data_IF_416931820048
#
_entry.id   IF_416931820048
#
_cell.length_a   1.000
_cell.length_b   1.000
_cell.length_c   1.000
_cell.angle_alpha   90.00
_cell.angle_beta   90.00
_cell.angle_gamma   90.00
#
_symmetry.space_group_name_H-M   'P 1'
#
loop_
_entity.id
_entity.type
_entity.pdbx_description
1 polymer ?
#
# COMPACT_ATOMS: atom_id res chain seq x y z
N UNK A 1 -0.40 -17.32 15.64
CA UNK A 1 -0.40 -16.13 16.28
C UNK A 1 -1.49 -16.25 17.33
N UNK A 2 -1.40 -15.91 18.65
CA UNK A 2 -2.35 -15.87 19.68
C UNK A 2 -3.65 -14.55 19.73
N UNK A 3 -4.64 -14.87 19.47
CA UNK A 3 -5.20 -13.79 19.44
C UNK A 3 -5.35 -13.25 21.29
N UNK A 4 -5.63 -12.00 21.46
CA UNK A 4 -5.72 -10.95 22.22
C UNK A 4 -7.24 -11.06 23.19
N UNK A 5 -7.11 -10.25 24.01
CA UNK A 5 -8.60 -10.37 24.64
C UNK A 5 -9.56 -9.38 23.95
N UNK A 6 -10.73 -9.45 24.01
CA UNK A 6 -11.29 -8.02 23.67
C UNK A 6 -10.92 -7.07 24.10
N UNK A 7 -10.73 -6.93 25.67
CA UNK A 7 -10.43 -5.68 26.20
C UNK A 7 -9.23 -5.25 25.89
N UNK A 8 -8.40 -5.93 25.44
CA UNK A 8 -6.32 -5.70 24.41
C UNK A 8 -6.67 -5.12 23.50
N UNK A 9 -7.67 -5.73 22.56
CA UNK A 9 -8.32 -4.55 21.36
C UNK A 9 -8.80 -3.75 21.38
N UNK A 10 -10.14 -3.42 22.66
CA UNK A 10 -10.64 -1.81 22.69
C UNK A 10 -9.31 -0.94 23.47
N UNK A 11 -8.24 -1.47 24.15
CA UNK A 11 -7.48 -0.64 24.53
C UNK A 11 -6.64 -0.26 23.58
N UNK A 12 -6.43 -1.10 22.62
CA UNK A 12 -5.34 -0.64 21.39
C UNK A 12 -6.05 -0.06 20.29
N UNK A 13 -7.45 -0.21 20.00
CA UNK A 13 -8.34 0.89 19.21
C UNK A 13 -8.34 2.52 20.16
N UNK A 14 -8.45 2.74 21.12
CA UNK A 14 -8.78 4.00 21.75
C UNK A 14 -7.05 4.58 22.05
N UNK A 15 -6.17 4.18 21.46
CA UNK A 15 -4.93 4.77 21.50
C UNK A 15 -4.17 4.69 19.99
N UNK A 16 -5.16 4.20 18.70
CA UNK A 16 -4.91 4.33 17.36
C UNK A 16 -4.75 6.27 17.57
N UNK A 17 -3.57 6.25 16.80
CA UNK A 17 -3.61 7.51 15.96
C UNK A 17 -3.56 7.41 14.51
N UNK A 18 -5.11 8.50 14.14
CA UNK A 18 -5.35 7.82 12.45
C UNK A 18 -4.34 9.83 11.63
N UNK A 19 -3.44 8.89 10.73
CA UNK A 19 -3.08 9.71 9.76
C UNK A 19 -4.24 10.15 8.72
N UNK A 20 -4.70 11.35 9.24
CA UNK A 20 -6.16 11.91 8.07
C UNK A 20 -5.70 12.99 6.44
N UNK A 21 -4.39 13.20 6.54
CA UNK A 21 -4.10 13.71 5.32
C UNK A 21 -3.72 12.90 4.26
N UNK A 22 -3.77 13.56 3.41
CA UNK A 22 -3.55 13.21 1.73
C UNK A 22 -1.17 12.96 1.81
N UNK A 23 -0.86 11.77 1.30
CA UNK A 23 -0.03 11.69 1.49
C UNK A 23 0.60 12.10 0.02
N UNK A 24 1.55 12.86 -0.13
CA UNK A 24 1.82 13.52 -1.93
C UNK A 24 3.12 13.65 -1.78
N UNK A 25 3.95 13.53 -2.45
CA UNK A 25 5.19 13.97 -2.91
C UNK A 25 6.28 13.63 -1.62
N UNK A 26 6.57 12.63 -0.70
CA UNK A 26 6.79 12.20 0.28
C UNK A 26 6.10 13.16 1.60
N UNK A 27 5.61 13.91 1.76
CA UNK A 27 4.91 14.55 2.98
C UNK A 27 3.51 14.46 3.42
N UNK A 28 2.83 14.48 4.47
CA UNK A 28 1.40 14.67 4.46
C UNK A 28 0.55 15.90 3.79
N UNK A 29 0.11 16.42 3.96
CA UNK A 29 -1.09 17.68 3.62
C UNK A 29 -2.51 17.09 3.54
N UNK A 30 -3.36 18.51 4.38
CA UNK A 30 -4.86 18.70 3.69
C UNK A 30 -5.13 18.91 2.61
N UNK A 31 -6.35 18.46 2.16
CA UNK A 31 -6.55 18.22 0.71
C UNK A 31 -6.46 20.02 0.17
N UNK A 32 -6.48 20.57 -0.92
CA UNK A 32 -6.12 21.74 -1.35
C UNK A 32 -7.97 22.65 -1.26
N UNK A 33 -8.83 22.23 -1.54
CA UNK A 33 -9.72 22.95 -0.57
C UNK A 33 -9.75 22.79 0.67
N UNK A 34 -9.38 21.93 1.26
CA UNK A 34 -9.36 21.95 2.57
C UNK A 34 -10.26 20.83 3.46
N UNK A 35 -11.59 20.72 2.52
CA UNK A 35 -12.20 19.41 2.41
C UNK A 35 -11.95 18.41 3.45
N UNK A 36 -13.35 17.77 4.15
CA UNK A 36 -12.94 16.73 4.48
C UNK A 36 -13.99 15.78 4.30
N UNK A 37 -13.70 14.29 4.86
CA UNK A 37 -15.23 13.59 4.65
C UNK A 37 -15.09 12.41 5.73
N UNK A 38 -15.94 12.14 6.69
CA UNK A 38 -15.81 11.19 7.37
C UNK A 38 -15.56 9.82 7.18
N UNK A 39 -14.75 8.96 7.89
CA UNK A 39 -14.51 7.60 7.60
C UNK A 39 -15.53 7.07 9.01
N UNK A 40 -16.39 6.34 8.99
CA UNK A 40 -17.70 5.86 10.13
C UNK A 40 -17.46 4.16 10.22
N UNK A 41 -17.41 3.68 11.23
CA UNK A 41 -17.33 2.69 11.77
C UNK A 41 -18.75 1.54 11.30
N UNK A 42 -18.88 1.16 10.57
CA UNK A 42 -19.90 0.69 10.37
C UNK A 42 -20.80 -0.63 11.28
N UNK A 43 -19.62 -1.19 12.10
CA UNK A 43 -20.31 -1.42 13.07
C UNK A 43 -21.35 -1.04 14.42
N UNK A 44 -20.86 0.07 14.50
CA UNK A 44 -21.41 0.96 15.54
C UNK A 44 -21.99 2.57 14.55
N UNK A 45 -21.92 2.70 13.22
CA UNK A 45 -22.31 4.30 12.74
C UNK A 45 -21.56 5.34 13.36
N UNK A 46 -20.78 4.90 14.33
CA UNK A 46 -20.01 6.56 15.03
C UNK A 46 -18.90 6.63 13.29
N UNK A 47 -18.61 8.42 13.56
CA UNK A 47 -17.18 8.44 13.11
C UNK A 47 -15.88 8.55 13.86
N UNK A 48 -15.00 7.46 13.43
CA UNK A 48 -13.69 7.09 13.18
C UNK A 48 -13.18 8.24 13.25
N UNK A 49 -13.03 8.77 12.01
CA UNK A 49 -11.85 10.33 11.81
C UNK A 49 -12.34 10.98 10.86
N UNK A 50 -12.29 12.33 10.45
CA UNK A 50 -12.51 12.87 9.47
C UNK A 50 -10.83 12.88 8.18
N UNK A 51 -11.00 12.50 7.27
CA UNK A 51 -9.98 12.33 6.24
C UNK A 51 -9.84 13.66 5.15
N UNK A 52 -8.98 13.58 4.31
CA UNK A 52 -8.73 14.55 3.32
C UNK A 52 -9.52 14.66 2.16
N UNK A 53 -10.65 15.20 1.52
CA UNK A 53 -11.19 15.15 0.80
C UNK A 53 -10.68 15.73 -0.73
N UNK A 54 -10.11 14.74 -1.31
CA UNK A 54 -9.08 15.67 -2.40
C UNK A 54 -9.88 15.84 -3.92
N UNK A 55 -9.52 16.78 -4.14
CA UNK A 55 -10.19 16.68 -5.76
C UNK A 55 -8.89 16.49 -6.93
N UNK A 56 -9.81 17.12 -8.33
CA UNK A 56 -9.12 17.02 -9.04
C UNK A 56 -7.47 17.84 -8.79
N UNK A 57 -7.42 18.48 -8.46
CA UNK A 57 -5.94 19.46 -8.17
C UNK A 57 -5.04 18.27 -7.54
N UNK A 58 -5.88 18.00 -6.42
CA UNK A 58 -4.78 17.36 -5.98
C UNK A 58 -4.11 16.14 -6.22
N UNK A 59 -5.08 15.37 -7.19
CA UNK A 59 -5.10 14.36 -7.91
C UNK A 59 -4.19 14.73 -8.93
N UNK A 60 -3.88 15.74 -9.62
CA UNK A 60 -3.11 16.16 -10.42
C UNK A 60 -1.84 16.25 -10.27
N UNK A 61 -1.25 16.90 -8.64
CA UNK A 61 -0.07 17.16 -7.66
C UNK A 61 -0.10 16.00 -7.27
N UNK A 62 -0.25 15.02 -7.18
CA UNK A 62 -0.12 13.35 -6.85
C UNK A 62 0.75 12.97 -8.17
N UNK A 63 0.13 12.86 -9.33
CA UNK A 63 0.45 12.35 -10.63
C UNK A 63 2.15 13.05 -10.83
N UNK A 64 1.91 14.49 -10.50
CA UNK A 64 3.56 15.12 -11.09
C UNK A 64 4.41 14.38 -10.03
N UNK A 65 3.74 14.63 -8.87
CA UNK A 65 5.15 14.08 -7.76
C UNK A 65 5.23 12.57 -8.42
N UNK A 66 4.25 11.70 -8.60
CA UNK A 66 4.70 10.44 -8.94
C UNK A 66 5.70 10.44 -10.37
N UNK A 67 5.11 10.78 -11.24
CA UNK A 67 6.21 11.11 -12.63
C UNK A 67 7.61 11.35 -12.06
N UNK A 68 7.98 12.75 -11.68
CA UNK A 68 9.02 13.35 -11.28
C UNK A 68 9.75 12.49 -10.70
N UNK A 69 9.02 11.24 -9.59
CA UNK A 69 9.81 10.45 -8.72
C UNK A 69 9.92 9.10 -10.14
N UNK A 70 9.48 8.92 -10.81
CA UNK A 70 9.46 7.67 -12.03
C UNK A 70 10.70 8.35 -12.96
N UNK A 71 10.82 9.41 -13.31
CA UNK A 71 11.55 10.15 -13.90
C UNK A 71 13.04 10.53 -13.53
N UNK A 72 13.58 10.28 -12.51
CA UNK A 72 14.50 10.55 -11.94
C UNK A 72 15.28 9.37 -11.18
N UNK A 73 14.71 8.57 -11.57
CA UNK A 73 15.11 6.96 -11.84
C UNK A 73 15.84 6.44 -10.41
N UNK A 74 15.02 6.88 -9.47
CA UNK A 74 15.98 6.74 -8.00
C UNK A 74 14.67 5.65 -7.62
N UNK A 75 13.67 4.54 -8.38
CA UNK A 75 12.82 3.58 -8.14
C UNK A 75 12.82 2.74 -9.59
N UNK A 76 12.87 3.41 -10.62
CA UNK A 76 12.32 3.45 -11.85
C UNK A 76 13.84 2.17 -12.56
N UNK A 77 15.07 2.69 -12.00
CA UNK A 77 16.58 2.41 -12.47
C UNK A 77 17.45 1.99 -11.38
N UNK A 78 16.34 1.83 -9.86
CA UNK A 78 17.38 1.29 -8.91
C UNK A 78 17.90 -0.67 -9.31
N UNK A 79 18.76 -1.10 -9.39
CA UNK A 79 19.41 -2.69 -9.24
C UNK A 79 17.97 -3.25 -8.50
N UNK A 80 17.42 -4.20 -9.26
CA UNK A 80 16.52 -5.03 -8.67
C UNK A 80 16.82 -5.69 -7.42
N UNK A 81 17.76 -6.14 -6.94
CA UNK A 81 18.36 -6.73 -5.78
C UNK A 81 17.66 -5.70 -4.63
N UNK A 82 17.84 -4.28 -4.78
CA UNK A 82 18.12 -3.42 -3.84
C UNK A 82 16.64 -2.80 -3.52
N UNK A 83 15.76 -2.51 -4.56
CA UNK A 83 14.22 -2.98 -5.17
C UNK A 83 13.35 -4.05 -3.73
N UNK A 84 13.95 -5.01 -4.06
CA UNK A 84 13.72 -6.14 -3.30
C UNK A 84 14.17 -6.16 -1.06
N UNK A 85 15.54 -5.61 -1.35
CA UNK A 85 15.49 -5.55 0.10
C UNK A 85 14.27 -4.43 0.71
N UNK A 86 14.16 -3.32 -0.19
CA UNK A 86 13.36 -2.27 0.71
C UNK A 86 12.50 -2.78 0.62
N UNK A 87 11.58 -3.30 -0.45
CA UNK A 87 10.42 -4.64 0.03
C UNK A 87 10.28 -5.08 1.20
N UNK A 88 11.20 -5.76 1.51
CA UNK A 88 11.32 -6.98 2.25
C UNK A 88 11.50 -6.29 3.87
N UNK A 89 12.03 -4.96 3.49
CA UNK A 89 11.84 -4.07 4.95
C UNK A 89 10.45 -3.66 5.31
N UNK A 90 9.91 -3.06 4.27
CA UNK A 90 8.25 -2.62 4.60
C UNK A 90 7.84 -3.70 4.95
N UNK A 91 7.38 -4.99 4.40
CA UNK A 91 7.35 -5.95 5.00
C UNK A 91 7.94 -6.41 6.59
N UNK A 92 8.44 -6.23 6.80
CA UNK A 92 8.83 -6.49 8.08
C UNK A 92 8.36 -4.95 9.19
N UNK A 93 8.05 -3.95 8.58
CA UNK A 93 7.64 -2.91 9.00
C UNK A 93 5.78 -3.26 9.13
N UNK A 94 5.42 -3.83 8.30
CA UNK A 94 3.92 -4.48 8.45
C UNK A 94 4.06 -5.81 9.19
N UNK A 95 4.48 -6.39 9.30
CA UNK A 95 4.52 -7.88 10.61
C UNK A 95 4.62 -7.19 11.67
N UNK A 96 5.63 -5.98 12.43
CA UNK A 96 5.88 -5.25 13.44
C UNK A 96 4.47 -5.06 14.00
N UNK A 97 3.78 -4.35 12.99
CA UNK A 97 2.71 -3.37 13.72
C UNK A 97 1.12 -4.29 13.14
N UNK A 98 1.81 -5.28 13.01
CA UNK A 98 0.02 -6.36 12.61
C UNK A 98 -1.10 -6.18 13.36
N UNK A 99 -1.15 -5.90 14.51
CA UNK A 99 -2.18 -5.99 15.48
C UNK A 99 -2.75 -4.31 15.12
N UNK A 100 -2.17 -3.74 15.30
CA UNK A 100 -2.80 -1.94 15.26
C UNK A 100 -3.28 -1.97 13.61
N UNK A 101 -2.79 -2.58 12.69
CA UNK A 101 -3.19 -2.65 11.16
C UNK A 101 -4.62 -3.67 11.50
N UNK A 102 -4.41 -4.51 11.88
CA UNK A 102 -5.38 -5.26 12.09
C UNK A 102 -7.15 -5.00 12.80
N UNK A 103 -6.51 -3.63 14.07
CA UNK A 103 -7.43 -3.26 14.75
C UNK A 103 -8.02 -2.12 14.10
N UNK A 104 -7.61 -1.34 13.16
CA UNK A 104 -7.96 -0.17 12.33
C UNK A 104 -8.54 -0.75 11.33
N UNK A 105 -8.51 -2.16 10.76
CA UNK A 105 -9.05 -2.79 9.03
C UNK A 105 -10.38 -3.34 9.81
N UNK A 106 -10.09 -3.58 11.18
CA UNK A 106 -11.55 -4.14 11.67
C UNK A 106 -12.40 -2.72 11.84
N UNK A 107 -11.89 -1.82 12.33
CA UNK A 107 -12.64 -0.52 12.67
C UNK A 107 -13.28 -0.20 11.12
N UNK A 108 -13.11 0.01 10.31
CA UNK A 108 -12.45 1.29 9.01
C UNK A 108 -13.85 -0.08 8.45
N UNK A 109 -13.42 -1.32 8.09
CA UNK A 109 -14.56 -2.22 7.26
C UNK A 109 -15.32 -3.30 7.82
N UNK A 110 -15.69 -2.69 9.13
CA UNK A 110 -16.38 -3.56 9.77
C UNK A 110 -16.36 -4.91 9.97
N UNK A 111 -15.20 -5.75 9.60
CA UNK A 111 -14.65 -7.53 10.11
C UNK A 111 -14.11 -7.25 11.19
N UNK A 112 -14.35 -8.77 11.50
CA UNK A 112 -14.06 -8.98 12.84
C UNK A 112 -12.00 -9.59 12.72
N UNK A 113 -12.34 -8.50 14.20
CA UNK A 113 -10.65 -8.88 14.04
C UNK A 113 -9.78 -9.88 13.93
N UNK A 114 -10.58 -10.72 14.26
CA UNK A 114 -9.84 -12.33 14.15
C UNK A 114 -9.50 -12.88 12.81
N UNK A 115 -10.69 -12.07 11.70
CA UNK A 115 -10.83 -11.86 10.71
C UNK A 115 -9.42 -11.59 9.76
N UNK A 116 -9.13 -10.42 10.19
CA UNK A 116 -8.26 -9.50 9.76
C UNK A 116 -6.50 -10.05 10.14
N UNK A 117 -6.54 -10.17 11.58
CA UNK A 117 -5.26 -11.31 11.83
C UNK A 117 -5.12 -12.19 11.33
N UNK A 118 -5.80 -13.14 11.34
CA UNK A 118 -5.92 -14.62 10.69
C UNK A 118 -5.86 -14.84 9.32
N UNK A 119 -6.23 -13.62 8.53
CA UNK A 119 -6.52 -13.97 7.31
C UNK A 119 -6.06 -12.95 6.35
N UNK A 120 -6.46 -12.03 6.81
CA UNK A 120 -6.71 -10.57 5.53
C UNK A 120 -4.72 -10.55 5.76
N UNK A 121 -4.39 -10.25 7.12
CA UNK A 121 -2.95 -9.54 7.29
C UNK A 121 -1.81 -10.85 6.86
N UNK A 122 -1.71 -12.03 6.74
CA UNK A 122 -1.22 -13.23 6.22
C UNK A 122 -1.17 -12.70 4.92
N UNK A 123 -2.18 -12.65 4.46
CA UNK A 123 -2.48 -12.79 3.08
C UNK A 123 -1.75 -11.37 2.18
N UNK A 124 -1.98 -10.81 3.08
CA UNK A 124 -1.37 -9.20 2.02
C UNK A 124 0.32 -9.26 2.53
N UNK A 125 0.87 -9.72 3.72
CA UNK A 125 2.21 -10.31 4.28
C UNK A 125 2.50 -11.54 2.52
N UNK A 126 2.22 -12.26 2.24
CA UNK A 126 2.38 -13.32 1.40
C UNK A 126 2.59 -13.08 0.33
N UNK A 127 1.54 -12.01 -0.14
CA UNK A 127 1.47 -11.22 -1.45
C UNK A 127 2.66 -10.48 -1.57
N UNK A 128 2.88 -9.37 -0.58
CA UNK A 128 4.10 -8.66 -0.32
C UNK A 128 5.26 -9.31 -0.75
N UNK A 129 5.52 -10.59 -0.23
CA UNK A 129 6.89 -11.69 0.23
C UNK A 129 7.16 -11.81 -1.56
N UNK A 130 5.94 -12.53 -1.90
CA UNK A 130 6.04 -13.22 -3.14
C UNK A 130 6.51 -12.51 -4.25
N UNK A 131 5.68 -10.73 -4.36
CA UNK A 131 6.10 -9.88 -5.54
C UNK A 131 7.73 -9.34 -4.80
N UNK A 132 7.80 -8.97 -3.69
CA UNK A 132 9.79 -8.76 -3.37
C UNK A 132 10.66 -9.95 -3.74
N UNK A 133 10.73 -11.08 -3.35
CA UNK A 133 11.06 -11.94 -4.51
C UNK A 133 11.12 -12.25 -5.52
N UNK A 134 10.10 -11.95 -6.51
CA UNK A 134 9.98 -11.87 -8.06
C UNK A 134 11.12 -10.59 -8.43
N UNK A 135 11.01 -9.24 -7.82
CA UNK A 135 11.95 -7.87 -8.07
C UNK A 135 13.22 -8.61 -9.04
N UNK A 136 13.50 -9.76 -8.24
CA UNK A 136 15.22 -10.06 -9.33
C UNK A 136 14.99 -11.05 -10.00
N UNK A 137 14.00 -11.66 -10.49
CA UNK A 137 14.07 -13.09 -10.66
C UNK A 137 13.00 -12.91 -12.41
N UNK A 138 13.12 -11.81 -12.60
CA UNK A 138 12.44 -11.33 -13.96
C UNK A 138 13.15 -11.20 -15.02
N UNK A 139 12.99 -12.11 -15.87
CA UNK A 139 14.00 -12.48 -16.70
C UNK A 139 13.45 -11.73 -18.35
N UNK A 140 13.94 -11.25 -18.88
CA UNK A 140 13.63 -11.19 -20.29
C UNK A 140 13.72 -12.53 -21.60
N UNK A 141 13.91 -12.27 -22.55
CA UNK A 141 14.32 -13.57 -23.60
C UNK A 141 14.74 -13.25 -24.52
N UNK A 142 14.80 -14.63 -25.44
CA UNK A 142 15.40 -13.97 -27.00
C UNK A 142 14.35 -14.46 -28.01
N UNK A 143 13.85 -13.66 -28.76
CA UNK A 143 12.76 -14.36 -29.72
C UNK A 143 13.41 -15.37 -30.81
N UNK A 144 12.43 -16.14 -31.28
CA UNK A 144 13.12 -16.66 -32.43
C UNK A 144 13.34 -15.41 -33.59
N UNK A 145 14.40 -15.89 -34.40
CA UNK A 145 15.02 -14.80 -35.26
C UNK A 145 15.74 -15.07 -36.12
N UNK A 146 15.41 -14.98 -37.47
CA UNK A 146 16.13 -15.54 -38.52
C UNK A 146 17.84 -15.19 -38.74
N UNK A 147 18.33 -16.13 -39.72
CA UNK A 147 19.66 -16.06 -39.84
C UNK A 147 20.53 -14.46 -39.72
N UNK A 148 21.09 -13.85 -39.06
CA UNK A 148 21.95 -13.17 -38.66
C UNK A 148 20.83 -12.43 -38.13
N UNK A 149 20.37 -12.40 -36.98
CA UNK A 149 19.23 -11.05 -36.29
C UNK A 149 18.69 -12.04 -35.10
N UNK A 150 19.12 -10.76 -33.93
CA UNK A 150 19.18 -11.12 -32.17
C UNK A 150 18.04 -10.39 -31.98
N UNK A 151 16.58 -11.08 -32.08
CA UNK A 151 16.04 -10.21 -30.94
C UNK A 151 15.55 -10.53 -29.28
N UNK A 152 15.49 -9.58 -29.10
CA UNK A 152 15.43 -9.51 -27.62
C UNK A 152 14.15 -8.68 -26.94
N UNK A 153 13.28 -9.59 -26.02
CA UNK A 153 12.35 -9.56 -25.71
C UNK A 153 12.99 -8.68 -24.02
N UNK A 154 12.87 -7.87 -23.71
CA UNK A 154 13.03 -6.74 -22.22
C UNK A 154 11.91 -6.08 -21.95
N UNK A 155 12.51 -6.25 -20.13
CA UNK A 155 11.35 -5.66 -19.40
C UNK A 155 12.15 -3.99 -19.00
N UNK A 156 10.79 -3.27 -19.12
CA UNK A 156 10.86 -1.86 -18.72
C UNK A 156 10.03 -1.50 -17.60
N UNK A 157 9.55 -0.64 -16.71
CA UNK A 157 9.13 -0.24 -15.91
C UNK A 157 8.07 0.98 -16.92
N UNK A 158 6.80 -0.24 -15.83
CA UNK A 158 5.47 1.00 -17.04
C UNK A 158 5.14 2.17 -16.47
N UNK A 159 5.55 2.86 -15.39
CA UNK A 159 5.90 4.17 -15.37
C UNK A 159 4.80 4.39 -14.16
N UNK A 160 4.59 5.62 -14.02
CA UNK A 160 2.84 6.08 -13.23
C UNK A 160 1.52 4.94 -13.18
N UNK A 161 1.08 4.39 -12.04
CA UNK A 161 0.41 3.28 -12.34
C UNK A 161 -0.88 4.11 -11.12
N UNK A 162 -2.03 4.02 -11.54
CA UNK A 162 -3.33 4.21 -10.47
C UNK A 162 -3.83 2.58 -9.87
N UNK A 163 -3.67 2.96 -8.45
CA UNK A 163 -4.46 1.76 -7.80
C UNK A 163 -5.57 2.13 -7.13
N UNK A 164 -7.33 1.32 -7.75
CA UNK A 164 -8.26 1.61 -7.57
C UNK A 164 -8.58 0.45 -6.52
N UNK A 165 -8.26 0.70 -5.54
CA UNK A 165 -8.57 -0.40 -4.23
C UNK A 165 -9.74 -0.73 -3.66
N UNK A 166 -10.15 -2.03 -3.30
CA UNK A 166 -11.46 -2.50 -3.05
C UNK A 166 -12.04 -1.61 -1.55
N UNK A 167 -13.14 -1.42 -0.86
CA UNK A 167 -13.01 -1.38 0.23
C UNK A 167 -13.20 -2.29 1.31
N UNK A 168 -13.65 -3.81 0.79
CA UNK A 168 -13.25 -5.10 1.29
C UNK A 168 -11.63 -5.83 1.76
N UNK A 169 -10.84 -5.10 0.99
CA UNK A 169 -9.48 -5.40 1.67
C UNK A 169 -8.51 -4.77 1.29
N UNK A 170 -8.81 -3.42 2.21
CA UNK A 170 -8.21 -2.23 2.26
C UNK A 170 -6.46 -2.33 2.77
N UNK A 171 -6.00 -3.39 2.77
CA UNK A 171 -4.50 -3.83 3.52
C UNK A 171 -4.13 -4.75 2.36
#
# INVERSE_FOLDING_TARGET
MTLLSHADYERIAANLSYTTEAFIGGTFAPALSGETMPTVNPATGKEIARVASCGREDVDKAVAAARKAFESGAWSRMHPSERKKILMRFIGLIEKHQVELAVLESLDSGKPVRECLLTDLPETIECLEWHAECADKQYGGISPSGDGRLGLIVREPAGVVACVLPWNFPL
#
